data_IF_282855421778
#
_entry.id   IF_282855421778
#
_cell.length_a   1.000
_cell.length_b   1.000
_cell.length_c   1.000
_cell.angle_alpha   90.00
_cell.angle_beta   90.00
_cell.angle_gamma   90.00
#
_symmetry.space_group_name_H-M   'P 1'
#
loop_
_entity.id
_entity.type
_entity.pdbx_description
1 polymer ?
#
# COMPACT_ATOMS: atom_id res chain seq x y z
N UNK A 1 6.98 -11.65 -10.19
CA UNK A 1 8.02 -10.46 -9.67
C UNK A 1 7.62 -10.82 -8.10
N UNK A 2 6.72 -10.73 -7.51
CA UNK A 2 6.12 -10.35 -6.25
C UNK A 2 6.67 -11.64 -5.71
N UNK A 3 6.02 -12.83 -5.80
CA UNK A 3 6.86 -14.45 -5.63
C UNK A 3 8.00 -14.89 -5.57
N UNK A 4 8.84 -13.83 -6.46
CA UNK A 4 10.44 -14.28 -6.50
C UNK A 4 11.17 -13.29 -5.27
N UNK A 5 10.70 -12.58 -4.54
CA UNK A 5 10.73 -11.40 -3.79
C UNK A 5 10.87 -11.94 -2.15
N UNK A 6 11.53 -12.65 -1.71
CA UNK A 6 11.04 -13.77 -0.37
C UNK A 6 11.00 -13.00 0.69
N UNK A 7 11.31 -11.59 0.70
CA UNK A 7 11.05 -10.75 1.68
C UNK A 7 9.80 -10.41 1.82
N UNK A 8 9.16 -10.66 0.83
CA UNK A 8 7.68 -9.99 0.62
C UNK A 8 6.49 -11.62 0.70
N UNK A 9 7.14 -12.48 0.81
CA UNK A 9 6.33 -13.68 1.38
C UNK A 9 5.37 -13.66 2.44
N UNK A 10 5.10 -13.20 3.53
CA UNK A 10 4.26 -13.60 4.96
C UNK A 10 4.06 -11.69 4.87
N UNK A 11 3.78 -10.77 3.61
CA UNK A 11 3.14 -9.34 4.33
C UNK A 11 2.37 -9.43 3.10
N UNK A 12 1.48 -8.06 3.50
CA UNK A 12 -0.03 -8.11 2.63
C UNK A 12 0.59 -7.15 1.53
N UNK A 13 0.43 -7.54 0.11
CA UNK A 13 0.77 -6.96 -1.24
C UNK A 13 -0.01 -6.02 -1.48
N UNK A 14 -0.53 -4.67 -2.14
CA UNK A 14 -1.32 -3.86 -2.87
C UNK A 14 -0.68 -3.45 -4.31
N UNK A 15 -1.49 -3.19 -5.45
CA UNK A 15 -0.73 -2.96 -6.88
C UNK A 15 -2.12 -2.14 -6.72
N UNK A 16 -1.88 -0.92 -8.02
CA UNK A 16 -2.86 -0.10 -8.31
C UNK A 16 -3.81 0.77 -7.37
N UNK A 17 -2.64 1.90 -6.50
CA UNK A 17 -3.12 2.18 -5.87
C UNK A 17 -2.67 4.04 -6.70
N UNK A 18 -3.88 4.94 -6.34
CA UNK A 18 -3.53 5.95 -6.75
C UNK A 18 -2.37 6.52 -6.49
N UNK A 19 -1.06 6.34 -6.64
CA UNK A 19 0.22 7.09 -6.24
C UNK A 19 0.96 6.87 -7.54
N UNK A 20 2.42 7.95 -7.79
CA UNK A 20 3.26 7.67 -8.54
C UNK A 20 3.09 8.60 -9.67
N UNK A 21 3.04 8.15 -11.01
CA UNK A 21 2.87 8.77 -12.41
C UNK A 21 1.95 8.91 -13.30
N UNK A 22 0.77 8.61 -12.59
CA UNK A 22 -0.29 8.32 -13.19
C UNK A 22 -1.24 9.06 -12.45
N UNK A 23 -2.49 10.01 -12.93
CA UNK A 23 -3.20 10.72 -12.12
C UNK A 23 -4.61 10.41 -12.30
N UNK A 24 -5.54 10.74 -11.35
CA UNK A 24 -5.32 11.57 -10.10
C UNK A 24 -4.29 10.66 -9.17
N UNK A 25 -3.65 11.27 -8.27
CA UNK A 25 -2.74 10.59 -6.51
C UNK A 25 -3.60 11.22 -5.54
N UNK A 26 -3.30 10.26 -4.39
CA UNK A 26 -3.20 10.75 -3.04
C UNK A 26 -2.03 11.41 -2.97
N UNK A 27 -2.43 12.06 -1.48
CA UNK A 27 -1.58 12.50 -0.58
C UNK A 27 -1.16 11.96 0.57
N UNK A 28 0.02 11.34 0.72
CA UNK A 28 0.76 10.70 2.25
C UNK A 28 1.70 11.30 2.55
N UNK A 29 1.72 10.94 4.17
CA UNK A 29 2.83 11.65 4.94
C UNK A 29 3.86 10.71 4.81
N UNK A 30 5.41 11.89 4.70
CA UNK A 30 6.24 10.48 4.72
C UNK A 30 6.83 10.35 5.77
N UNK A 31 6.65 9.36 6.90
CA UNK A 31 7.60 9.81 8.15
C UNK A 31 5.76 9.19 9.11
N UNK A 32 4.77 9.27 8.23
CA UNK A 32 3.66 9.05 8.81
C UNK A 32 3.13 7.16 9.45
N UNK A 33 2.37 6.74 10.01
CA UNK A 33 1.46 5.75 10.06
C UNK A 33 0.42 5.54 8.83
N UNK A 34 0.71 4.31 8.41
CA UNK A 34 -0.95 3.60 7.89
C UNK A 34 -1.46 2.23 8.36
N UNK A 35 -2.58 1.59 8.06
CA UNK A 35 -2.97 0.30 8.33
C UNK A 35 -3.59 -0.38 6.80
N UNK A 36 -2.33 -1.53 6.45
CA UNK A 36 -3.14 -1.92 5.40
C UNK A 36 -4.10 -3.33 5.70
N UNK A 37 -5.14 -3.70 5.10
CA UNK A 37 -6.11 -4.82 5.05
C UNK A 37 -6.37 -5.26 4.02
N UNK A 38 -5.79 -6.20 3.13
CA UNK A 38 -5.89 -6.63 1.53
C UNK A 38 -5.88 -8.34 1.53
N UNK A 39 -6.91 -8.60 1.86
CA UNK A 39 -8.15 -10.15 1.95
C UNK A 39 -9.21 -9.46 0.94
N UNK A 40 -10.40 -9.97 1.50
CA UNK A 40 -11.66 -9.93 0.47
C UNK A 40 -11.92 -8.80 0.22
N UNK A 41 -12.04 -7.65 0.90
CA UNK A 41 -11.54 -6.73 0.84
C UNK A 41 -10.52 -6.30 1.47
N UNK A 42 -9.93 -4.75 0.25
CA UNK A 42 -8.60 -3.80 0.36
C UNK A 42 -9.10 -2.61 0.91
N UNK A 43 -8.35 -2.46 2.02
CA UNK A 43 -8.28 -1.06 2.53
C UNK A 43 -6.82 -0.40 3.17
N UNK A 44 -6.55 0.71 2.88
CA UNK A 44 -5.43 1.26 3.00
C UNK A 44 -5.90 2.61 4.08
N UNK A 45 -5.22 2.94 5.35
CA UNK A 45 -5.69 3.89 5.86
C UNK A 45 -4.82 5.04 6.97
N UNK A 46 -4.64 5.98 6.83
CA UNK A 46 -3.50 6.56 7.10
C UNK A 46 -4.25 7.22 8.72
N UNK A 47 -3.26 6.71 9.66
CA UNK A 47 -3.59 6.26 11.23
C UNK A 47 -2.86 8.37 11.57
N UNK A 48 -1.84 8.39 11.33
CA UNK A 48 -0.60 9.40 11.56
C UNK A 48 -0.21 10.14 10.76
N UNK A 49 -0.60 11.30 10.48
CA UNK A 49 0.39 12.52 9.79
C UNK A 49 1.13 13.47 9.75
#
# INVERSE_FOLDING_TARGET
>A
IIKTKKELNNIPVIANADFGHTTPHITFPIGGTAKLYAKERVKLEIIKH
#
